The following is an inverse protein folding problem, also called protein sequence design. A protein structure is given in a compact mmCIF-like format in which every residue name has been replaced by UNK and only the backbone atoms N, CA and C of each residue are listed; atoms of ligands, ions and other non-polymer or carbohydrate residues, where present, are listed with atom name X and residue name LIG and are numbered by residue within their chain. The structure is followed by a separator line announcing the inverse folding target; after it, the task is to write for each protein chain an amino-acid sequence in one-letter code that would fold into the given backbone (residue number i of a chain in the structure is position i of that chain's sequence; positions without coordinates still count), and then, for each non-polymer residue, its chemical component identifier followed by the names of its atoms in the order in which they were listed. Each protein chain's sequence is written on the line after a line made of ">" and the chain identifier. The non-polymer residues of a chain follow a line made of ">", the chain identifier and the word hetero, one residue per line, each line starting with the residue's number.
data_IF_455437373498
#
_entry.id   IF_455437373498
#
_cell.length_a   1.000
_cell.length_b   1.000
_cell.length_c   1.000
_cell.angle_alpha   90.00
_cell.angle_beta   90.00
_cell.angle_gamma   90.00
#
_symmetry.space_group_name_H-M   'P 1'
#
loop_
_entity.id
_entity.type
_entity.pdbx_description
1 polymer ?
#
# COMPACT_ATOMS: atom_id res chain seq x y z
N UNK A 1 48.90 6.65 48.72
CA UNK A 1 48.29 6.10 49.63
C UNK A 1 46.84 5.98 48.79
N UNK A 2 46.68 4.54 48.51
CA UNK A 2 45.42 3.76 47.99
C UNK A 2 44.26 4.64 47.05
N UNK A 3 43.79 4.37 46.38
CA UNK A 3 43.38 3.12 45.14
C UNK A 3 42.27 2.51 45.64
N UNK A 4 41.15 2.40 44.56
CA UNK A 4 40.57 1.41 43.92
C UNK A 4 39.56 1.78 42.74
N UNK A 5 40.42 0.62 41.79
CA UNK A 5 39.95 0.23 40.39
C UNK A 5 39.07 -0.64 40.69
N UNK A 6 37.80 -0.28 40.19
CA UNK A 6 36.50 -1.08 39.56
C UNK A 6 36.54 -1.28 38.68
N UNK A 7 36.90 -3.19 38.40
CA UNK A 7 36.77 -3.89 37.05
C UNK A 7 35.51 -4.92 37.52
N UNK A 8 34.91 -5.16 36.87
CA UNK A 8 33.58 -6.43 36.88
C UNK A 8 32.86 -5.69 35.49
N UNK A 9 32.52 -7.23 34.91
CA UNK A 9 32.40 -8.34 34.91
C UNK A 9 32.05 -8.65 33.69
N UNK A 10 33.10 -9.56 32.94
CA UNK A 10 32.46 -10.30 31.80
C UNK A 10 31.55 -11.40 31.49
N UNK A 11 30.45 -10.81 30.42
CA UNK A 11 29.52 -12.08 29.98
C UNK A 11 29.61 -12.56 28.41
N UNK A 12 30.95 -12.83 28.08
CA UNK A 12 30.79 -14.36 26.91
C UNK A 12 30.23 -15.02 27.42
N UNK A 13 28.87 -14.94 26.59
CA UNK A 13 27.91 -16.23 26.99
C UNK A 13 28.20 -17.19 25.62
N UNK A 14 29.04 -17.93 25.90
CA UNK A 14 29.54 -19.32 25.25
C UNK A 14 28.11 -19.79 24.87
N UNK A 15 27.93 -20.01 23.33
CA UNK A 15 26.96 -20.97 22.74
C UNK A 15 27.57 -21.97 22.46
N UNK A 16 27.62 -23.14 23.04
CA UNK A 16 28.30 -24.04 22.36
C UNK A 16 28.23 -24.87 21.20
N UNK A 17 29.44 -25.69 20.99
CA UNK A 17 29.54 -26.55 19.79
C UNK A 17 27.70 -27.49 19.06
N UNK A 18 27.67 -27.38 17.79
CA UNK A 18 26.74 -28.07 17.73
C UNK A 18 27.60 -28.39 16.59
N UNK A 19 28.67 -29.77 16.45
CA UNK A 19 28.81 -30.68 15.87
C UNK A 19 28.29 -31.36 14.41
N UNK A 20 29.04 -31.88 13.60
CA UNK A 20 27.89 -32.16 12.42
C UNK A 20 27.46 -33.13 12.25
N UNK A 21 26.21 -33.94 12.16
CA UNK A 21 25.97 -35.02 11.74
C UNK A 21 24.46 -35.37 10.51
N UNK A 22 24.52 -34.83 9.63
CA UNK A 22 24.85 -36.11 8.42
C UNK A 22 24.68 -35.83 6.91
N UNK A 23 25.82 -35.86 6.00
CA UNK A 23 26.14 -35.91 4.39
C UNK A 23 24.87 -37.02 4.45
N UNK A 24 23.97 -36.53 4.21
CA UNK A 24 22.65 -37.15 3.30
C UNK A 24 23.49 -36.91 1.50
N UNK A 25 24.11 -37.62 1.03
CA UNK A 25 24.31 -37.73 -0.44
C UNK A 25 23.29 -38.03 -1.15
N UNK A 26 22.70 -37.16 -1.88
CA UNK A 26 21.60 -37.66 -2.65
C UNK A 26 22.36 -38.10 -3.87
N UNK A 27 22.41 -38.81 -4.29
CA UNK A 27 23.22 -39.91 -5.70
C UNK A 27 21.90 -39.67 -6.77
N UNK A 28 21.61 -38.33 -7.09
CA UNK A 28 20.53 -37.78 -8.20
C UNK A 28 21.90 -38.14 -9.30
N UNK A 29 21.17 -38.67 -10.44
CA UNK A 29 21.77 -38.50 -12.04
C UNK A 29 21.39 -37.85 -12.86
N UNK A 30 22.26 -36.92 -12.73
CA UNK A 30 22.02 -35.59 -13.78
C UNK A 30 22.35 -36.34 -15.12
N UNK A 31 21.29 -36.49 -16.21
CA UNK A 31 21.47 -36.74 -16.93
C UNK A 31 21.33 -35.43 -17.91
N UNK A 32 22.35 -34.74 -18.32
CA UNK A 32 22.52 -33.22 -19.18
C UNK A 32 22.20 -33.87 -20.59
N UNK A 33 21.01 -32.87 -20.89
CA UNK A 33 20.62 -32.62 -22.32
C UNK A 33 21.06 -31.21 -22.57
N UNK A 34 21.90 -31.04 -23.59
CA UNK A 34 21.89 -29.39 -23.93
C UNK A 34 20.71 -29.30 -24.85
N UNK A 35 19.97 -27.83 -24.74
CA UNK A 35 19.34 -27.36 -25.63
C UNK A 35 19.59 -26.21 -26.09
N UNK A 36 20.21 -25.38 -26.93
CA UNK A 36 20.28 -23.74 -27.66
C UNK A 36 18.87 -23.52 -27.22
N UNK A 37 18.56 -22.22 -25.75
CA UNK A 37 18.32 -20.82 -25.97
C UNK A 37 17.35 -20.86 -24.67
N UNK A 38 18.20 -20.50 -23.63
CA UNK A 38 17.69 -19.43 -22.56
C UNK A 38 17.16 -19.43 -21.39
N UNK A 39 15.65 -19.72 -21.75
CA UNK A 39 14.72 -20.02 -20.56
C UNK A 39 15.03 -21.14 -20.16
N UNK A 40 15.16 -21.21 -18.68
CA UNK A 40 15.11 -22.23 -17.96
C UNK A 40 13.49 -22.46 -17.53
N UNK A 41 12.29 -23.24 -17.47
CA UNK A 41 11.15 -23.94 -16.87
C UNK A 41 11.34 -24.93 -16.20
N UNK A 42 11.04 -25.02 -15.16
CA UNK A 42 11.29 -25.92 -14.14
C UNK A 42 9.89 -26.19 -13.79
N UNK A 43 9.08 -27.54 -14.12
CA UNK A 43 7.65 -28.15 -14.43
C UNK A 43 8.11 -29.41 -13.36
N UNK A 44 7.95 -28.89 -12.02
CA UNK A 44 7.40 -29.88 -10.94
C UNK A 44 6.40 -30.35 -11.01
N UNK A 45 6.74 -31.81 -11.66
CA UNK A 45 5.28 -33.00 -11.29
C UNK A 45 5.45 -33.29 -9.78
N UNK A 46 4.49 -33.03 -8.93
CA UNK A 46 4.57 -33.74 -7.97
C UNK A 46 2.72 -34.54 -7.64
N UNK A 47 2.82 -36.12 -7.33
CA UNK A 47 1.61 -36.39 -7.06
C UNK A 47 1.33 -36.60 -5.45
N UNK A 48 -0.17 -36.71 -5.33
CA UNK A 48 -0.45 -37.06 -3.96
C UNK A 48 -0.59 -36.53 -2.72
N UNK A 49 -2.24 -36.41 -2.52
CA UNK A 49 -2.80 -36.28 -1.70
C UNK A 49 -2.38 -35.88 -0.32
N UNK A 50 -3.28 -35.24 0.24
CA UNK A 50 -4.27 -34.93 1.51
C UNK A 50 -4.69 -33.50 1.31
N UNK A 51 -6.24 -33.19 1.85
CA UNK A 51 -6.56 -32.20 2.07
C UNK A 51 -6.29 -31.31 2.80
N UNK A 52 -5.70 -30.16 2.92
CA UNK A 52 -5.72 -29.27 3.75
C UNK A 52 -6.40 -27.45 2.92
N UNK A 53 -7.21 -27.52 3.31
CA UNK A 53 -7.59 -25.64 2.69
C UNK A 53 -6.53 -24.53 3.11
N UNK A 54 -5.29 -24.16 3.13
CA UNK A 54 -4.69 -23.21 3.77
C UNK A 54 -4.54 -22.38 2.29
N UNK A 55 -5.11 -20.28 2.85
CA UNK A 55 -5.19 -19.82 1.85
C UNK A 55 -4.04 -19.26 1.35
N UNK A 56 -3.84 -19.43 -0.30
CA UNK A 56 -3.05 -18.86 -1.19
C UNK A 56 -2.47 -17.91 -0.95
N UNK A 57 -1.28 -17.80 -0.16
CA UNK A 57 -0.77 -16.54 -0.10
C UNK A 57 0.38 -17.01 -1.44
N UNK A 58 -0.08 -15.87 -3.00
CA UNK A 58 0.90 -15.79 -4.20
C UNK A 58 2.21 -15.20 -3.79
N UNK A 59 2.89 -15.81 -3.55
CA UNK A 59 4.24 -15.56 -3.15
C UNK A 59 5.14 -15.67 -4.05
N UNK A 60 5.81 -14.24 -5.09
CA UNK A 60 6.78 -14.35 -6.35
C UNK A 60 7.92 -14.01 -5.85
N UNK A 61 8.60 -15.08 -6.02
CA UNK A 61 10.31 -15.27 -6.50
C UNK A 61 11.00 -14.52 -7.42
N UNK A 62 11.56 -13.32 -6.67
CA UNK A 62 12.78 -12.86 -7.76
C UNK A 62 13.72 -12.89 -6.85
N UNK A 63 14.64 -13.27 -7.25
CA UNK A 63 16.53 -12.75 -6.90
C UNK A 63 16.29 -13.33 -5.43
N UNK A 64 15.74 -14.48 -5.09
CA UNK A 64 16.07 -15.18 -3.56
C UNK A 64 15.05 -13.83 -2.27
N UNK A 65 14.29 -12.98 -2.93
CA UNK A 65 12.95 -12.34 -2.64
C UNK A 65 12.09 -13.38 -2.34
N UNK A 66 11.44 -13.19 -0.94
CA UNK A 66 10.38 -13.56 -0.64
C UNK A 66 9.59 -12.37 -0.69
N UNK A 67 8.67 -12.17 -1.44
CA UNK A 67 7.91 -10.81 -1.38
C UNK A 67 6.27 -11.13 -0.70
N UNK A 68 6.16 -10.74 0.36
CA UNK A 68 4.38 -11.11 1.04
C UNK A 68 3.35 -10.00 0.50
N UNK A 69 2.52 -10.07 0.02
CA UNK A 69 1.54 -9.23 -0.32
C UNK A 69 0.71 -9.17 0.66
N UNK A 70 0.22 -7.36 0.94
CA UNK A 70 -0.14 -7.03 2.01
C UNK A 70 -1.41 -6.32 1.22
N UNK A 71 -2.65 -6.53 1.98
CA UNK A 71 -3.75 -5.30 1.26
C UNK A 71 -4.57 -4.82 2.33
N UNK A 72 -5.64 -3.55 2.12
CA UNK A 72 -6.21 -3.12 2.59
C UNK A 72 -7.39 -2.87 1.92
N UNK A 73 -8.28 -2.44 2.12
CA UNK A 73 -9.85 -1.82 1.78
C UNK A 73 -10.08 -0.84 2.87
N UNK A 74 -11.33 0.11 1.60
CA UNK A 74 -11.63 1.35 2.50
C UNK A 74 -13.17 1.31 1.75
N UNK A 75 -14.51 1.19 2.51
CA UNK A 75 -15.53 0.79 2.19
C UNK A 75 -16.07 2.69 2.45
N UNK A 76 -16.47 3.10 1.29
CA UNK A 76 -16.86 4.34 1.13
C UNK A 76 -18.41 4.37 1.65
N UNK A 77 -18.25 5.81 2.52
CA UNK A 77 -19.84 6.16 3.36
C UNK A 77 -19.61 7.93 2.49
N UNK A 78 -20.97 7.72 1.92
CA UNK A 78 -21.16 9.03 1.45
C UNK A 78 -21.50 10.35 2.74
N UNK A 79 -20.73 11.61 2.64
CA UNK A 79 -21.03 12.92 3.78
C UNK A 79 -23.12 13.16 3.39
N UNK A 80 -23.53 14.06 4.01
CA UNK A 80 -24.67 14.58 4.17
C UNK A 80 -25.28 15.04 2.52
N UNK A 81 -26.56 14.56 2.02
CA UNK A 81 -26.43 14.87 0.51
C UNK A 81 -25.73 14.82 0.05
N UNK A 82 -24.97 13.74 -0.33
CA UNK A 82 -24.48 12.98 -1.63
C UNK A 82 -24.45 11.50 -1.46
N UNK A 83 -24.29 10.80 -2.64
CA UNK A 83 -24.77 9.47 -2.53
C UNK A 83 -24.12 8.78 -2.99
N UNK A 84 -22.70 8.89 -2.86
CA UNK A 84 -21.00 8.28 -3.33
C UNK A 84 -20.63 7.24 -2.36
N UNK A 85 -20.77 5.95 -3.10
CA UNK A 85 -20.40 4.81 -2.48
C UNK A 85 -19.49 3.76 -3.14
N UNK A 86 -18.75 2.78 -2.79
CA UNK A 86 -17.99 1.75 -3.31
C UNK A 86 -17.27 1.38 -2.66
N UNK A 87 -16.26 1.43 -2.67
CA UNK A 87 -15.06 0.46 -2.24
C UNK A 87 -13.04 0.90 -2.74
N UNK A 88 -12.56 1.30 -2.17
CA UNK A 88 -11.28 1.68 -2.28
C UNK A 88 -10.30 0.74 -2.08
N UNK A 89 -9.44 -0.26 -2.71
CA UNK A 89 -8.35 -0.95 -2.54
C UNK A 89 -6.94 -0.92 -2.76
N UNK A 90 -6.09 -1.27 -1.68
CA UNK A 90 -4.91 -0.89 -1.39
C UNK A 90 -4.05 -2.33 -1.35
N UNK A 91 -2.99 -2.46 -2.52
CA UNK A 91 -2.05 -3.81 -2.39
C UNK A 91 -1.04 -3.12 -1.96
N UNK A 92 -0.23 -3.98 -1.54
CA UNK A 92 1.73 -3.37 -1.75
C UNK A 92 2.26 -4.64 -1.40
N UNK A 93 3.70 -4.68 -2.14
CA UNK A 93 4.05 -6.02 -2.01
C UNK A 93 5.53 -5.61 -0.98
N UNK A 94 5.32 -6.21 -0.07
CA UNK A 94 6.06 -6.08 0.96
C UNK A 94 7.77 -6.94 1.27
N UNK A 95 8.38 -6.80 1.63
CA UNK A 95 9.66 -7.60 2.45
C UNK A 95 10.46 -7.11 3.29
N UNK A 96 10.43 -8.23 4.20
CA UNK A 96 10.82 -7.86 5.57
C UNK A 96 12.35 -8.04 5.68
N UNK A 97 13.10 -9.09 4.62
CA UNK A 97 14.44 -9.04 4.44
C UNK A 97 15.01 -8.02 3.04
N UNK A 98 14.26 -7.16 2.52
CA UNK A 98 15.44 -6.15 1.66
C UNK A 98 14.22 -4.99 1.42
N UNK A 99 14.89 -4.13 1.68
CA UNK A 99 14.19 -2.38 1.78
C UNK A 99 14.06 -1.93 0.73
N UNK A 100 13.04 -2.67 0.13
CA UNK A 100 12.34 -1.76 -0.93
C UNK A 100 11.16 -1.60 -1.24
N UNK A 101 11.11 -0.27 -1.32
CA UNK A 101 9.84 0.34 -1.68
C UNK A 101 9.15 0.22 -3.07
N UNK A 102 8.15 -1.00 -2.48
CA UNK A 102 7.22 -1.30 -3.72
C UNK A 102 6.14 0.11 -3.46
N UNK A 103 5.93 0.50 -4.84
CA UNK A 103 4.81 1.31 -4.94
C UNK A 103 3.48 0.42 -4.31
N UNK A 104 2.31 1.49 -3.94
CA UNK A 104 1.44 1.20 -3.36
C UNK A 104 0.42 1.10 -4.78
N UNK A 105 -0.38 0.25 -4.52
CA UNK A 105 -1.47 0.23 -5.97
C UNK A 105 -2.36 0.36 -5.17
N UNK A 106 -3.10 1.19 -5.93
CA UNK A 106 -4.80 1.62 -5.51
C UNK A 106 -5.76 1.25 -6.58
N UNK A 107 -6.63 0.28 -6.23
CA UNK A 107 -7.94 0.77 -6.85
C UNK A 107 -8.84 1.57 -6.53
N UNK A 108 -10.03 2.43 -7.36
CA UNK A 108 -11.21 3.17 -7.07
C UNK A 108 -12.05 2.57 -7.65
N UNK A 109 -13.24 2.34 -6.91
CA UNK A 109 -14.37 1.85 -7.46
C UNK A 109 -15.44 2.14 -7.06
N UNK A 110 -15.99 3.93 -7.73
CA UNK A 110 -17.29 4.60 -6.53
C UNK A 110 -18.24 4.73 -8.01
N UNK A 111 -19.43 5.24 -7.12
CA UNK A 111 -20.24 5.50 -7.92
C UNK A 111 -21.29 6.29 -7.00
N UNK A 112 -22.24 7.05 -7.74
CA UNK A 112 -23.17 7.95 -7.37
C UNK A 112 -23.06 9.19 -7.58
N UNK A 113 -22.04 10.07 -8.15
CA UNK A 113 -21.50 10.88 -8.05
C UNK A 113 -22.52 11.78 -9.26
N UNK A 114 -22.85 13.14 -8.67
CA UNK A 114 -23.73 14.04 -9.45
C UNK A 114 -22.91 14.60 -10.63
N UNK A 115 -23.17 13.53 -11.98
CA UNK A 115 -22.63 14.12 -12.98
C UNK A 115 -23.00 15.29 -14.25
N UNK A 116 -24.22 15.60 -13.03
CA UNK A 116 -24.80 17.28 -13.74
C UNK A 116 -24.18 18.45 -13.61
N UNK A 117 -23.20 17.84 -11.84
CA UNK A 117 -22.59 19.29 -11.98
C UNK A 117 -21.47 19.67 -12.37
N UNK A 118 -21.04 18.91 -13.98
CA UNK A 118 -19.61 19.25 -14.55
C UNK A 118 -18.51 19.20 -14.59
N UNK A 119 -18.17 18.68 -12.71
CA UNK A 119 -16.90 18.39 -12.59
C UNK A 119 -16.44 16.99 -13.06
N UNK A 120 -15.51 16.73 -13.66
CA UNK A 120 -14.99 15.06 -14.18
C UNK A 120 -13.64 14.71 -13.32
N UNK A 121 -12.90 15.67 -12.81
CA UNK A 121 -11.84 15.26 -11.28
C UNK A 121 -12.09 15.67 -10.18
N UNK A 122 -11.92 14.67 -9.19
CA UNK A 122 -12.35 14.81 -8.04
C UNK A 122 -10.70 14.38 -7.09
N UNK A 123 -10.48 15.34 -6.38
CA UNK A 123 -9.30 15.38 -5.34
C UNK A 123 -9.87 13.96 -4.66
N UNK A 124 -8.59 13.16 -4.82
CA UNK A 124 -8.62 11.81 -3.73
C UNK A 124 -7.70 12.15 -2.60
N UNK A 125 -7.88 11.84 -1.21
CA UNK A 125 -6.39 12.20 -0.27
C UNK A 125 -6.39 11.49 0.85
N UNK A 126 -5.73 10.95 1.78
CA UNK A 126 -5.54 10.25 2.76
C UNK A 126 -5.68 11.15 3.69
N UNK A 127 -6.30 11.53 4.43
CA UNK A 127 -6.60 12.85 5.64
C UNK A 127 -5.71 11.92 6.81
N UNK A 128 -5.40 12.87 8.21
CA UNK A 128 -4.53 12.29 9.20
C UNK A 128 -5.10 11.29 9.91
N UNK A 129 -6.42 11.74 10.29
CA UNK A 129 -7.63 10.88 11.56
C UNK A 129 -8.31 10.06 10.50
N UNK A 130 -8.61 8.65 11.06
CA UNK A 130 -9.59 7.67 10.87
C UNK A 130 -10.92 7.81 11.73
N UNK A 131 -11.34 9.11 11.51
CA UNK A 131 -12.23 9.82 12.19
C UNK A 131 -13.25 10.54 11.54
N UNK A 132 -14.55 10.09 11.29
CA UNK A 132 -15.39 10.02 9.65
C UNK A 132 -16.38 11.13 10.29
N UNK A 133 -16.16 11.41 11.84
CA UNK A 133 -17.39 12.08 12.35
C UNK A 133 -17.22 14.12 11.53
N UNK A 134 -18.65 14.55 11.71
CA UNK A 134 -19.13 15.54 11.36
C UNK A 134 -18.78 15.93 9.70
N UNK A 135 -19.05 14.53 8.95
CA UNK A 135 -19.05 14.60 8.01
C UNK A 135 -17.72 14.74 7.19
N UNK A 136 -16.59 13.60 7.74
CA UNK A 136 -16.26 13.76 7.25
C UNK A 136 -14.65 14.92 7.61
N UNK A 137 -15.70 15.53 8.46
CA UNK A 137 -14.87 16.69 8.61
C UNK A 137 -13.27 16.41 9.77
N UNK A 138 -13.85 15.62 10.32
CA UNK A 138 -13.22 15.45 11.93
C UNK A 138 -11.84 14.26 11.33
N UNK A 139 -11.61 13.77 9.89
CA UNK A 139 -10.66 13.18 9.87
C UNK A 139 -9.46 14.34 9.40
N UNK A 140 -9.34 15.24 9.91
CA UNK A 140 -8.77 16.35 9.45
C UNK A 140 -7.82 16.63 8.60
N UNK A 141 -6.90 17.18 8.28
CA UNK A 141 -6.02 17.52 7.29
C UNK A 141 -5.10 16.78 6.27
N UNK A 142 -4.51 16.97 5.10
CA UNK A 142 -4.07 15.65 4.39
C UNK A 142 -2.81 15.07 5.09
N UNK A 143 -2.57 13.18 5.10
CA UNK A 143 -1.71 12.81 6.19
C UNK A 143 -0.37 13.28 5.83
N UNK A 144 0.69 14.63 6.54
CA UNK A 144 1.85 15.10 6.24
C UNK A 144 2.97 14.72 7.39
N UNK A 145 3.27 13.56 7.39
CA UNK A 145 4.38 13.34 8.67
C UNK A 145 5.71 14.50 8.00
N UNK A 146 5.81 15.13 7.43
CA UNK A 146 7.36 15.13 6.52
C UNK A 146 6.79 17.12 6.47
N UNK A 147 5.41 17.34 6.92
CA UNK A 147 5.55 18.64 6.90
C UNK A 147 5.60 19.24 5.78
N UNK A 148 5.27 18.79 4.17
CA UNK A 148 5.39 19.09 2.82
C UNK A 148 4.71 20.02 2.64
N UNK A 149 4.50 20.70 1.52
CA UNK A 149 3.27 21.38 0.59
C UNK A 149 2.68 20.38 0.33
N UNK A 150 1.53 20.30 -0.15
CA UNK A 150 0.83 19.62 -1.51
C UNK A 150 1.25 19.59 -2.40
N UNK A 151 0.97 18.74 -3.76
CA UNK A 151 1.01 18.00 -4.81
C UNK A 151 0.86 16.83 -5.46
N UNK A 152 0.88 16.47 -6.59
CA UNK A 152 0.64 15.38 -6.99
C UNK A 152 0.97 13.97 -6.91
N UNK A 153 0.65 13.21 -6.71
CA UNK A 153 0.97 11.71 -6.42
C UNK A 153 2.30 11.53 -7.09
N UNK A 154 2.51 11.68 -8.04
CA UNK A 154 4.09 11.78 -8.55
C UNK A 154 5.00 12.71 -8.40
N UNK A 155 4.79 13.76 -7.76
CA UNK A 155 5.48 14.85 -7.34
C UNK A 155 6.72 14.58 -6.01
N UNK A 156 7.54 15.00 -6.13
CA UNK A 156 8.66 15.04 -4.70
C UNK A 156 8.02 15.89 -3.45
N UNK A 157 7.95 17.24 -3.93
CA UNK A 157 7.01 17.88 -3.27
C UNK A 157 5.69 17.52 -2.89
N UNK A 158 5.19 16.84 -2.01
CA UNK A 158 3.90 16.76 -1.83
C UNK A 158 3.65 15.94 -0.37
N UNK A 159 2.35 15.71 0.27
CA UNK A 159 2.03 15.12 1.42
C UNK A 159 2.05 13.65 0.94
N UNK A 160 2.50 12.82 1.94
CA UNK A 160 2.23 11.15 2.19
C UNK A 160 1.16 10.96 1.71
N UNK A 161 -0.39 11.67 2.11
CA UNK A 161 -1.68 11.42 1.52
C UNK A 161 -2.31 12.09 0.24
N UNK A 162 -1.48 12.82 -0.40
CA UNK A 162 -1.66 13.25 -2.09
C UNK A 162 -2.16 11.96 -2.93
N UNK A 163 -3.07 11.57 -3.41
CA UNK A 163 -3.09 11.15 -4.67
C UNK A 163 -3.75 11.53 -5.57
N UNK A 164 -3.91 12.70 -5.63
CA UNK A 164 -4.25 13.90 -6.96
C UNK A 164 -5.60 13.91 -7.17
N UNK A 165 -5.92 13.98 -8.24
CA UNK A 165 -7.10 13.06 -9.31
C UNK A 165 -7.84 11.94 -9.69
N UNK A 166 -8.83 11.31 -9.11
CA UNK A 166 -9.61 10.61 -9.79
C UNK A 166 -10.83 10.84 -11.00
N UNK A 167 -10.95 10.77 -12.06
CA UNK A 167 -11.68 10.80 -13.07
C UNK A 167 -13.34 9.90 -12.95
N UNK A 168 -14.50 10.97 -12.90
CA UNK A 168 -15.89 10.35 -13.07
C UNK A 168 -15.86 10.03 -14.77
N UNK A 169 -16.73 9.30 -14.69
CA UNK A 169 -17.08 8.52 -15.94
C UNK A 169 -18.58 9.59 -16.13
N UNK A 170 -19.10 9.59 -17.52
CA UNK A 170 -20.26 9.77 -17.81
C UNK A 170 -21.83 9.65 -17.10
N UNK A 171 -21.99 8.62 -16.48
CA UNK A 171 -22.78 7.91 -15.71
C UNK A 171 -22.27 7.98 -13.87
N UNK A 172 -21.32 8.35 -13.44
CA UNK A 172 -21.31 9.12 -12.05
C UNK A 172 -20.39 8.24 -11.42
N UNK A 173 -19.73 7.41 -12.30
CA UNK A 173 -18.75 6.04 -11.69
C UNK A 173 -17.90 6.46 -11.95
N UNK A 174 -16.52 5.90 -10.79
CA UNK A 174 -14.98 5.82 -11.47
C UNK A 174 -14.49 4.35 -10.68
N UNK A 175 -13.93 4.19 -12.32
CA UNK A 175 -13.16 2.94 -11.84
C UNK A 175 -11.43 3.17 -12.72
N UNK A 176 -10.88 3.17 -11.61
CA UNK A 176 -9.24 3.76 -12.03
C UNK A 176 -8.45 2.64 -10.98
N UNK A 177 -7.65 2.34 -11.39
CA UNK A 177 -6.19 1.80 -10.74
C UNK A 177 -4.86 2.49 -11.11
N UNK A 178 -4.04 3.07 -10.40
CA UNK A 178 -3.00 3.60 -10.36
C UNK A 178 -1.92 3.08 -9.17
N UNK A 179 -0.77 3.48 -8.92
CA UNK A 179 0.36 3.67 -7.91
C UNK A 179 0.82 5.07 -7.33
N UNK A 180 1.29 4.64 -5.93
CA UNK A 180 1.51 6.02 -5.25
C UNK A 180 3.16 5.44 -4.65
N UNK A 181 4.07 6.14 -5.16
CA UNK A 181 5.57 5.55 -4.76
C UNK A 181 6.07 5.07 -3.45
N UNK A 182 5.09 6.65 -2.43
CA UNK A 182 5.80 7.34 -1.21
C UNK A 182 4.54 6.56 0.52
N UNK A 183 3.73 6.44 -0.34
CA UNK A 183 2.59 5.84 0.43
C UNK A 183 2.63 4.23 0.67
N UNK A 184 2.36 4.15 2.28
CA UNK A 184 2.79 2.58 2.44
C UNK A 184 1.49 2.00 3.07
N UNK A 185 1.09 0.95 3.14
CA UNK A 185 0.26 0.32 3.91
C UNK A 185 1.15 -0.31 5.59
N UNK A 186 2.46 -0.22 5.05
CA UNK A 186 2.88 -0.75 6.33
C UNK A 186 4.20 0.24 6.91
N UNK A 187 4.98 -0.10 7.85
CA UNK A 187 5.83 0.58 8.69
C UNK A 187 5.24 1.81 9.27
N UNK A 188 6.02 2.79 9.57
CA UNK A 188 5.70 3.69 10.63
C UNK A 188 5.02 5.02 9.42
N UNK A 189 5.31 5.38 8.51
CA UNK A 189 4.46 5.91 7.75
C UNK A 189 3.17 5.23 7.31
N UNK A 190 2.49 4.52 7.54
CA UNK A 190 1.64 3.61 7.35
C UNK A 190 0.33 4.09 7.05
N UNK A 191 -0.99 4.42 5.87
CA UNK A 191 -1.93 5.03 6.35
C UNK A 191 -3.40 3.86 6.37
N UNK A 192 -2.77 2.67 7.08
CA UNK A 192 -3.68 1.73 8.52
C UNK A 192 -3.97 2.81 9.36
N UNK A 193 -5.86 2.90 9.13
CA UNK A 193 -5.92 3.42 10.44
C UNK A 193 -6.94 4.69 9.89
N UNK A 194 -5.83 5.49 9.17
CA UNK A 194 -6.33 6.65 8.12
C UNK A 194 -7.76 6.68 7.37
N UNK A 195 -8.11 7.83 7.07
CA UNK A 195 -9.32 8.04 6.38
C UNK A 195 -8.87 8.57 5.22
N UNK A 196 -9.25 8.08 4.17
CA UNK A 196 -10.34 8.13 2.57
C UNK A 196 -10.71 8.99 2.47
N UNK A 197 -10.66 10.78 1.21
CA UNK A 197 -11.62 11.31 1.55
C UNK A 197 -11.73 11.86 -0.15
N UNK A 198 -12.75 11.36 -1.00
CA UNK A 198 -13.15 12.13 -2.12
C UNK A 198 -13.96 13.58 -1.84
N UNK A 199 -13.09 14.55 -2.94
CA UNK A 199 -13.76 16.06 -3.40
C UNK A 199 -14.38 16.21 -4.07
N UNK A 200 -15.39 17.55 -3.85
CA UNK A 200 -15.76 18.04 -4.73
C UNK A 200 -15.42 18.51 -5.86
N UNK A 201 -14.27 18.97 -5.78
CA UNK A 201 -13.61 19.29 -7.15
C UNK A 201 -12.46 18.98 -7.73
N UNK A 202 -12.07 19.59 -8.23
CA UNK A 202 -10.71 19.05 -9.08
C UNK A 202 -9.87 19.46 -8.04
N UNK A 203 -8.28 18.46 -8.21
CA UNK A 203 -7.04 19.00 -7.15
C UNK A 203 -5.95 19.48 -7.96
N UNK A 204 -5.92 20.82 -8.12
CA UNK A 204 -4.69 21.58 -8.83
C UNK A 204 -3.52 21.48 -8.55
N UNK A 205 -3.21 20.32 -7.81
CA UNK A 205 -2.24 19.79 -7.83
C UNK A 205 -0.92 20.57 -6.77
N UNK A 206 -1.13 21.49 -6.52
CA UNK A 206 -0.47 22.30 -5.56
C UNK A 206 0.14 23.51 -6.64
N UNK A 207 -0.37 23.78 -8.22
CA UNK A 207 0.21 24.43 -9.26
C UNK A 207 -0.37 26.13 -9.30
N UNK A 208 -1.69 26.45 -8.58
CA UNK A 208 -1.75 27.22 -8.33
C UNK A 208 -1.28 28.18 -7.32
N UNK A 209 -0.76 29.65 -7.48
CA UNK A 209 -0.31 30.38 -6.66
C UNK A 209 -1.39 30.56 -5.49
N UNK A 210 -2.13 30.25 -4.57
CA UNK A 210 -2.62 30.41 -3.72
C UNK A 210 -2.20 29.49 -2.62
N UNK A 211 -2.47 29.62 -1.25
CA UNK A 211 -2.13 29.31 0.69
C UNK A 211 -2.94 27.94 -0.06
N UNK A 212 -4.64 27.64 -0.60
CA UNK A 212 -5.23 26.44 -0.65
C UNK A 212 -4.29 25.67 -1.48
N UNK A 213 -3.97 25.66 -2.44
CA UNK A 213 -3.45 24.95 -3.66
C UNK A 213 -1.77 24.22 -2.68
N UNK A 214 -1.43 25.13 -2.17
CA UNK A 214 -0.45 24.65 -1.32
C UNK A 214 -0.70 23.66 -0.50
N UNK A 215 -1.73 23.82 0.25
CA UNK A 215 -2.64 22.58 1.32
C UNK A 215 -3.24 21.94 0.59
N UNK A 216 -4.47 21.76 -0.05
CA UNK A 216 -5.81 20.70 -0.14
C UNK A 216 -5.79 20.49 -1.69
N UNK A 217 -4.62 21.54 -2.66
CA UNK A 217 -4.99 21.25 -3.74
C UNK A 217 -6.59 22.34 -4.28
N UNK A 218 -7.25 22.72 -3.52
CA UNK A 218 -8.32 23.53 -3.54
C UNK A 218 -9.04 22.53 -4.66
N UNK A 219 -9.01 21.76 -3.97
CA UNK A 219 -10.47 19.85 -4.32
C UNK A 219 -11.87 20.74 -3.33
N UNK A 220 -12.12 21.53 -3.01
CA UNK A 220 -13.33 21.83 -2.10
C UNK A 220 -13.79 20.75 -1.39
N UNK A 221 -14.99 20.80 -1.17
CA UNK A 221 -15.49 19.76 -0.07
C UNK A 221 -15.38 18.67 -0.26
N UNK A 222 -15.75 17.70 1.08
CA UNK A 222 -15.56 16.29 1.08
C UNK A 222 -16.77 15.88 0.70
N UNK A 223 -17.47 14.53 -0.26
CA UNK A 223 -17.90 14.61 -0.70
C UNK A 223 -18.40 13.12 0.12
N UNK A 224 -17.34 11.92 0.23
CA UNK A 224 -17.32 11.00 1.06
C UNK A 224 -16.37 10.31 1.30
N UNK A 225 -16.02 9.68 2.07
CA UNK A 225 -15.02 9.22 3.23
C UNK A 225 -15.39 7.19 3.82
N UNK A 226 -13.86 6.91 4.03
CA UNK A 226 -13.79 5.52 4.60
C UNK A 226 -12.22 5.64 5.45
N UNK A 227 -12.88 4.60 6.39
CA UNK A 227 -11.57 4.14 7.10
C UNK A 227 -10.67 3.42 6.46
N UNK A 228 -9.22 3.20 6.52
CA UNK A 228 -8.43 2.29 5.73
C UNK A 228 -8.30 0.96 6.43
N UNK A 229 -9.00 0.35 6.30
CA UNK A 229 -8.86 -1.26 7.60
C UNK A 229 -7.92 -2.36 6.38
N UNK A 230 -7.38 -3.22 7.47
CA UNK A 230 -7.04 -4.28 6.87
C UNK A 230 -7.83 -5.03 5.90
N UNK A 231 -7.31 -5.86 4.71
CA UNK A 231 -8.20 -6.77 3.92
C UNK A 231 -7.41 -8.03 3.91
N UNK A 232 -8.24 -9.34 3.77
CA UNK A 232 -7.50 -10.76 3.48
C UNK A 232 -7.92 -11.04 2.11
N UNK A 233 -8.50 -9.92 1.43
CA UNK A 233 -8.49 -10.00 -0.15
C UNK A 233 -7.92 -9.13 -0.62
N UNK A 234 -7.17 -9.72 -1.87
CA UNK A 234 -6.18 -9.36 -3.03
C UNK A 234 -7.10 -9.45 -4.37
N UNK A 235 -8.17 -8.55 -4.00
CA UNK A 235 -8.65 -8.16 -5.86
C UNK A 235 -8.06 -9.20 -7.05
N UNK A 236 -8.59 -9.81 -7.73
CA UNK A 236 -7.99 -10.80 -8.86
C UNK A 236 -7.58 -9.72 -9.68
N UNK A 237 -8.29 -8.72 -9.85
CA UNK A 237 -8.11 -7.96 -11.32
C UNK A 237 -7.49 -6.81 -10.93
N UNK A 238 -6.55 -6.39 -10.12
CA UNK A 238 -5.62 -5.67 -9.88
C UNK A 238 -4.59 -5.91 -11.55
N UNK A 239 -4.95 -5.72 -12.54
CA UNK A 239 -4.90 -5.30 -14.12
C UNK A 239 -3.15 -5.85 -13.66
N UNK A 240 -2.62 -7.32 -14.30
CA UNK A 240 -1.43 -7.82 -14.61
C UNK A 240 -1.03 -7.62 -16.09
#
# INVERSE_FOLDING_TARGET
>A
MNGMVFALLCFCVLYRDVEPTSRRLFTGRVRGHRFSNGRNYYTLLRNNRRNDLTVSQQVSQQNGCQLSRVSAICTVIPTRRNSVEGRIFFVQDVNSQCVHNSWLTVKVELQGLDSSAGVRNHGLHIHQFGDLGNGCLAAGSHYNPFAKNHGDRNRYERHIGDMGNVREDNDGSITEIFTVPVTSIVGENSVIGRAVVLHAGEDDLGLVNNENSRTTGNSGSRLACCVIGRSNQVPNDFGA
#
